data_IF_418602442096
#
_entry.id   IF_418602442096
#
_cell.length_a   1.000
_cell.length_b   1.000
_cell.length_c   1.000
_cell.angle_alpha   90.00
_cell.angle_beta   90.00
_cell.angle_gamma   90.00
#
_symmetry.space_group_name_H-M   'P 1'
#
loop_
_entity.id
_entity.type
_entity.pdbx_description
1 polymer ?
#
# COMPACT_ATOMS: atom_id res chain seq x y z
N UNK A 1 2.29 8.40 5.28
CA UNK A 1 2.27 7.79 6.41
C UNK A 1 0.47 8.05 6.78
N UNK A 2 -0.03 9.70 6.67
CA UNK A 2 -1.26 9.63 6.66
C UNK A 2 -1.79 8.83 5.44
N UNK A 3 -2.01 8.91 4.44
CA UNK A 3 -2.65 7.84 3.29
C UNK A 3 -2.60 6.23 3.33
N UNK A 4 -1.89 6.11 4.45
CA UNK A 4 -1.75 4.57 4.75
C UNK A 4 -2.69 4.39 5.93
N UNK A 5 -2.98 5.32 6.75
CA UNK A 5 -3.06 5.15 7.87
C UNK A 5 -4.81 5.38 7.77
N UNK A 6 -5.03 6.28 7.17
CA UNK A 6 -6.45 6.39 6.22
C UNK A 6 -7.17 5.50 5.75
N UNK A 7 -6.09 4.93 4.91
CA UNK A 7 -6.54 3.75 4.20
C UNK A 7 -6.74 2.20 4.63
N UNK A 8 -6.08 1.98 5.83
CA UNK A 8 -6.16 1.22 6.90
C UNK A 8 -7.28 1.55 7.93
N UNK A 9 -7.42 2.12 8.45
CA UNK A 9 -8.91 2.74 9.21
C UNK A 9 -10.13 2.49 8.69
N UNK A 10 -10.21 2.62 6.77
CA UNK A 10 -11.13 2.45 5.80
C UNK A 10 -11.39 1.05 5.55
N UNK A 11 -10.15 0.47 5.15
CA UNK A 11 -9.91 -1.26 5.48
C UNK A 11 -10.71 -1.81 6.32
N UNK A 12 -10.24 -1.66 7.54
CA UNK A 12 -10.85 -2.63 8.91
C UNK A 12 -12.39 -2.17 8.85
N UNK A 13 -12.80 -1.24 8.39
CA UNK A 13 -14.58 -1.63 8.66
C UNK A 13 -15.44 -2.32 7.31
N UNK A 14 -14.60 -2.42 6.40
CA UNK A 14 -15.50 -3.37 5.33
C UNK A 14 -14.34 -4.64 5.38
N UNK A 15 -13.94 -4.98 6.04
CA UNK A 15 -13.45 -6.39 5.97
C UNK A 15 -11.83 -6.47 7.08
N UNK A 16 -11.49 -7.52 6.81
CA UNK A 16 -10.44 -7.46 7.67
C UNK A 16 -8.43 -7.25 7.04
N UNK A 17 -7.88 -6.35 7.78
CA UNK A 17 -6.59 -6.02 7.12
C UNK A 17 -5.59 -6.66 7.36
N UNK A 18 -4.88 -7.47 6.08
CA UNK A 18 -3.83 -8.00 6.69
C UNK A 18 -2.35 -7.57 6.84
N UNK A 19 -2.52 -6.55 6.29
CA UNK A 19 -0.91 -5.88 6.16
C UNK A 19 -1.01 -4.56 5.88
N UNK A 20 -0.28 -3.00 6.39
CA UNK A 20 -0.26 -1.77 6.24
C UNK A 20 1.10 -1.61 6.06
N UNK A 21 1.59 -1.15 5.11
CA UNK A 21 3.19 -0.81 5.62
C UNK A 21 3.74 0.41 4.39
N UNK A 22 4.55 1.02 5.19
CA UNK A 22 5.25 2.71 4.61
C UNK A 22 6.64 2.39 3.99
N UNK A 23 7.08 2.34 2.85
CA UNK A 23 8.65 2.39 2.41
C UNK A 23 8.66 3.67 1.98
N UNK A 24 9.48 4.64 2.68
CA UNK A 24 9.59 6.16 2.61
C UNK A 24 10.69 6.27 1.65
N UNK A 25 12.05 5.39 1.06
CA UNK A 25 13.03 5.68 0.33
C UNK A 25 12.80 3.84 -0.33
N UNK A 26 12.00 3.75 -1.33
CA UNK A 26 11.96 2.54 -2.27
C UNK A 26 13.50 2.62 -2.65
N UNK A 27 13.73 1.03 -3.04
CA UNK A 27 15.23 1.15 -4.12
C UNK A 27 14.47 1.57 -5.79
N UNK A 28 15.30 1.81 -6.07
CA UNK A 28 15.19 2.18 -7.39
C UNK A 28 14.27 0.73 -8.80
N UNK A 29 15.09 -0.13 -7.87
CA UNK A 29 14.87 -1.83 -8.93
C UNK A 29 13.15 -2.35 -8.16
N UNK A 30 13.19 -1.41 -6.99
CA UNK A 30 11.57 -2.08 -6.02
C UNK A 30 10.36 -1.83 -7.28
N UNK A 31 10.66 -0.82 -7.93
CA UNK A 31 9.59 -0.14 -9.11
C UNK A 31 9.42 -1.13 -10.51
N UNK A 32 10.56 -1.74 -11.14
CA UNK A 32 10.90 -2.36 -12.06
C UNK A 32 10.22 -4.14 -11.92
N UNK A 33 10.35 -4.83 -10.44
CA UNK A 33 9.93 -5.86 -9.88
C UNK A 33 8.50 -5.78 -8.82
N UNK A 34 8.01 -4.86 -9.14
CA UNK A 34 6.64 -4.56 -8.79
C UNK A 34 5.49 -4.29 -9.54
N UNK A 35 4.47 -5.24 -9.75
CA UNK A 35 3.68 -4.89 -10.74
C UNK A 35 2.96 -3.21 -10.82
N UNK A 36 3.60 -2.38 -11.81
CA UNK A 36 2.70 -1.43 -11.49
C UNK A 36 0.85 -1.61 -11.67
N UNK A 37 0.48 -0.70 -10.39
CA UNK A 37 -0.82 -1.41 -10.46
C UNK A 37 -1.99 -1.37 -11.63
N UNK A 38 -2.80 -2.86 -11.85
CA UNK A 38 -3.98 -2.88 -12.59
C UNK A 38 -4.29 -1.30 -13.23
N UNK A 39 -3.97 -1.01 -14.59
CA UNK A 39 -4.98 -0.03 -14.98
C UNK A 39 -6.00 -0.96 -15.23
N UNK A 40 -7.52 -0.44 -14.29
CA UNK A 40 -8.59 0.09 -14.35
C UNK A 40 -9.65 -0.19 -13.25
#
# INVERSE_FOLDING_TARGET
KAATDAGAAAARNVGEVKAVHVIPRPHTDVEKILPKGISQ
#
